data_IF_281419850879
#
_entry.id   IF_281419850879
#
_cell.length_a   1.000
_cell.length_b   1.000
_cell.length_c   1.000
_cell.angle_alpha   90.00
_cell.angle_beta   90.00
_cell.angle_gamma   90.00
#
_symmetry.space_group_name_H-M   'P 1'
#
loop_
_entity.id
_entity.type
_entity.pdbx_description
1 polymer ?
#
# COMPACT_ATOMS: atom_id res chain seq x y z
N UNK A 1 -25.77 29.57 -9.48
CA UNK A 1 -24.61 28.56 -10.02
C UNK A 1 -23.68 27.98 -8.58
N UNK A 2 -22.91 28.99 -8.12
CA UNK A 2 -22.05 28.72 -6.83
C UNK A 2 -22.85 28.07 -6.27
N UNK A 3 -24.60 28.81 -5.53
CA UNK A 3 -25.45 27.96 -4.54
C UNK A 3 -25.59 26.63 -4.64
N UNK A 4 -25.98 26.12 -6.15
CA UNK A 4 -26.48 24.97 -6.26
C UNK A 4 -25.02 23.71 -5.92
N UNK A 5 -23.87 24.13 -6.35
CA UNK A 5 -22.68 23.73 -6.23
C UNK A 5 -22.18 22.89 -4.54
N UNK A 6 -22.43 24.05 -3.86
CA UNK A 6 -21.89 24.49 -2.47
C UNK A 6 -23.18 23.53 -1.55
N UNK A 7 -24.29 23.30 -1.97
CA UNK A 7 -25.64 22.81 -1.32
C UNK A 7 -25.10 21.43 -2.01
N UNK A 8 -24.67 20.56 -2.93
CA UNK A 8 -24.71 19.42 -3.21
C UNK A 8 -23.48 19.15 -2.36
N UNK A 9 -22.52 19.57 -2.45
CA UNK A 9 -21.25 19.72 -1.81
C UNK A 9 -21.22 19.48 -0.31
N UNK A 10 -22.33 20.49 0.52
CA UNK A 10 -22.80 20.24 1.96
C UNK A 10 -22.94 19.09 1.87
N UNK A 11 -24.21 18.42 1.32
CA UNK A 11 -24.88 17.33 1.77
C UNK A 11 -23.67 16.09 1.65
N UNK A 12 -22.98 16.21 0.66
CA UNK A 12 -22.25 15.37 0.48
C UNK A 12 -20.98 15.29 1.43
N UNK A 13 -20.81 16.60 2.41
CA UNK A 13 -19.79 16.84 3.67
C UNK A 13 -18.36 17.12 2.58
N UNK A 14 -18.16 17.17 1.18
CA UNK A 14 -16.87 17.10 0.61
C UNK A 14 -16.70 19.15 0.19
N UNK A 15 -15.55 19.36 -0.17
CA UNK A 15 -14.83 20.45 -0.12
C UNK A 15 -14.80 20.93 -1.61
N UNK A 16 -14.86 20.48 -2.10
CA UNK A 16 -14.95 21.27 -3.84
C UNK A 16 -14.74 19.64 -4.37
N UNK A 17 -15.44 20.35 -5.76
CA UNK A 17 -15.33 18.67 -7.12
C UNK A 17 -13.69 17.95 -7.54
N UNK A 18 -12.88 18.40 -6.82
CA UNK A 18 -12.05 17.00 -7.00
C UNK A 18 -11.92 16.36 -5.89
N UNK A 19 -12.59 16.64 -4.41
CA UNK A 19 -12.30 15.97 -3.51
C UNK A 19 -13.70 14.89 -3.54
N UNK A 20 -14.69 15.60 -4.88
CA UNK A 20 -15.65 14.93 -4.94
C UNK A 20 -15.41 13.26 -5.81
N UNK A 21 -14.35 13.74 -6.67
CA UNK A 21 -13.55 12.66 -7.49
C UNK A 21 -12.55 11.58 -6.74
N UNK A 22 -12.14 12.27 -5.50
CA UNK A 22 -11.13 11.92 -5.24
C UNK A 22 -10.09 12.03 -6.06
N UNK A 23 -9.53 13.41 -6.63
CA UNK A 23 -8.81 13.92 -7.20
C UNK A 23 -8.03 15.19 -6.72
N UNK A 24 -6.61 15.28 -7.31
CA UNK A 24 -6.06 16.79 -7.29
C UNK A 24 -6.13 17.54 -7.80
N UNK A 25 -5.94 18.95 -7.43
CA UNK A 25 -6.05 19.95 -8.73
C UNK A 25 -5.00 19.94 -9.83
N UNK A 26 -4.43 19.43 -9.96
CA UNK A 26 -3.46 18.79 -10.66
C UNK A 26 -3.60 17.74 -11.75
N UNK A 27 -4.65 16.95 -11.53
CA UNK A 27 -4.93 15.91 -12.26
C UNK A 27 -4.72 16.14 -13.92
N UNK A 28 -4.46 15.42 -14.60
CA UNK A 28 -4.75 15.73 -16.45
C UNK A 28 -5.86 15.29 -16.36
N UNK A 29 -6.52 16.07 -17.31
CA UNK A 29 -8.03 16.48 -17.88
C UNK A 29 -8.50 14.89 -18.11
N UNK A 30 -7.93 14.48 -18.65
CA UNK A 30 -8.31 12.74 -19.35
C UNK A 30 -8.48 11.92 -17.98
N UNK A 31 -7.57 11.72 -16.64
CA UNK A 31 -8.06 11.18 -15.40
C UNK A 31 -9.79 11.88 -14.77
N UNK A 32 -9.66 13.00 -14.77
CA UNK A 32 -10.52 13.74 -14.65
C UNK A 32 -11.83 13.49 -15.28
N UNK A 33 -12.26 13.21 -16.18
CA UNK A 33 -12.94 12.70 -17.58
C UNK A 33 -13.12 11.00 -17.20
N UNK A 34 -12.23 10.42 -16.96
CA UNK A 34 -12.63 9.13 -16.35
C UNK A 34 -12.99 8.89 -14.94
N UNK A 35 -12.64 9.17 -13.98
CA UNK A 35 -12.73 9.28 -12.84
C UNK A 35 -14.10 9.49 -12.07
N UNK A 36 -14.75 10.75 -13.56
CA UNK A 36 -16.06 11.50 -13.25
C UNK A 36 -17.02 10.76 -13.78
N UNK A 37 -16.85 10.04 -14.98
CA UNK A 37 -17.65 8.82 -15.65
C UNK A 37 -17.78 7.58 -14.64
N UNK A 38 -16.41 6.60 -14.13
CA UNK A 38 -16.70 5.96 -13.21
C UNK A 38 -17.62 6.02 -12.33
N UNK A 39 -17.56 7.53 -11.60
CA UNK A 39 -18.24 7.30 -10.28
C UNK A 39 -20.09 7.80 -10.68
N UNK A 40 -20.39 8.30 -11.97
CA UNK A 40 -21.82 8.50 -12.69
C UNK A 40 -22.14 7.34 -12.86
N UNK A 41 -20.83 6.05 -13.37
CA UNK A 41 -21.88 4.63 -13.70
C UNK A 41 -22.29 3.89 -12.39
N UNK A 42 -21.45 4.23 -11.52
CA UNK A 42 -21.17 3.52 -10.12
C UNK A 42 -22.66 4.02 -9.15
N UNK A 43 -22.83 5.28 -8.95
CA UNK A 43 -24.12 5.88 -8.35
C UNK A 43 -25.21 5.53 -9.61
N UNK A 44 -25.40 5.52 -10.84
CA UNK A 44 -26.60 5.31 -11.32
C UNK A 44 -26.76 3.62 -11.46
N UNK A 45 -25.77 2.58 -11.27
CA UNK A 45 -26.02 1.54 -10.79
C UNK A 45 -26.74 1.20 -9.23
N UNK A 46 -26.89 1.71 -8.72
CA UNK A 46 -27.59 1.99 -7.24
C UNK A 46 -29.34 2.00 -7.38
N UNK A 47 -30.17 0.72 -7.45
CA UNK A 47 -31.20 0.63 -7.32
C UNK A 47 -32.64 1.84 -6.70
N UNK A 48 -31.97 2.38 -5.49
CA UNK A 48 -33.21 3.28 -4.51
C UNK A 48 -32.44 4.35 -5.25
N UNK A 49 -33.41 5.18 -5.24
CA UNK A 49 -33.44 6.93 -4.95
C UNK A 49 -33.36 7.61 -4.01
N UNK A 50 -32.35 7.48 -3.48
CA UNK A 50 -31.80 8.53 -2.08
C UNK A 50 -31.24 9.81 -2.10
N UNK A 51 -31.63 10.79 -1.35
CA UNK A 51 -30.89 12.43 -1.36
C UNK A 51 -29.77 12.22 -1.57
N UNK A 52 -28.66 11.28 -0.87
CA UNK A 52 -27.51 11.26 -1.12
C UNK A 52 -27.15 10.81 -2.93
N UNK A 53 -27.82 9.99 -3.27
CA UNK A 53 -27.73 9.56 -4.53
C UNK A 53 -27.69 10.77 -5.97
N UNK A 54 -28.64 10.87 -5.06
CA UNK A 54 -29.27 12.71 -6.08
C UNK A 54 -27.89 13.61 -6.20
N UNK A 55 -27.86 13.87 -4.67
CA UNK A 55 -26.68 15.08 -4.20
C UNK A 55 -25.32 14.34 -5.03
N UNK A 56 -24.57 12.87 -5.05
CA UNK A 56 -23.72 12.68 -5.75
C UNK A 56 -23.49 12.86 -7.28
N UNK A 57 -25.22 12.47 -7.88
CA UNK A 57 -24.95 12.24 -8.96
C UNK A 57 -24.74 14.26 -10.17
N UNK A 58 -25.41 15.03 -8.92
CA UNK A 58 -25.27 16.39 -9.42
C UNK A 58 -24.22 17.04 -8.96
N UNK A 59 -23.75 16.52 -8.01
CA UNK A 59 -21.89 16.53 -7.86
C UNK A 59 -21.03 16.66 -8.37
N UNK A 60 -21.23 15.08 -9.50
CA UNK A 60 -20.75 14.69 -10.72
C UNK A 60 -21.05 14.98 -12.18
N UNK A 61 -21.98 15.79 -12.49
CA UNK A 61 -22.32 16.39 -13.55
C UNK A 61 -21.82 17.70 -13.20
N UNK A 62 -21.73 18.36 -12.46
CA UNK A 62 -20.97 19.90 -11.74
C UNK A 62 -19.35 19.42 -12.02
N UNK A 63 -18.76 18.09 -11.92
CA UNK A 63 -17.50 17.67 -11.88
C UNK A 63 -17.25 18.08 -13.49
N UNK A 64 -18.37 17.22 -14.29
CA UNK A 64 -18.27 16.99 -15.64
C UNK A 64 -18.22 18.25 -16.32
N UNK A 65 -18.89 19.09 -16.01
CA UNK A 65 -19.42 20.36 -16.46
C UNK A 65 -18.12 21.58 -16.45
N UNK A 66 -17.27 21.41 -15.33
CA UNK A 66 -16.48 22.50 -14.79
C UNK A 66 -14.85 21.92 -14.87
N UNK A 67 -15.07 20.70 -14.73
CA UNK A 67 -13.28 20.26 -14.54
C UNK A 67 -12.55 19.93 -15.96
N UNK A 68 -13.81 19.18 -16.73
CA UNK A 68 -13.45 18.58 -18.25
C UNK A 68 -12.87 19.46 -18.89
N UNK A 69 -13.21 20.62 -19.35
CA UNK A 69 -12.53 21.74 -20.49
C UNK A 69 -11.64 22.72 -19.85
N UNK A 70 -10.46 22.57 -20.08
CA UNK A 70 -8.91 23.66 -19.59
C UNK A 70 -9.94 25.09 -19.36
N UNK A 71 -10.63 25.46 -20.43
CA UNK A 71 -11.13 26.98 -20.01
C UNK A 71 -12.55 26.79 -19.03
N UNK A 72 -13.83 26.04 -18.92
CA UNK A 72 -14.04 25.79 -17.55
C UNK A 72 -13.46 25.57 -16.05
N UNK A 73 -12.34 24.47 -16.06
CA UNK A 73 -11.55 24.22 -14.93
C UNK A 73 -10.73 25.92 -13.97
N UNK A 74 -10.43 26.72 -15.31
CA UNK A 74 -9.15 27.81 -14.83
C UNK A 74 -10.63 28.57 -14.82
N UNK A 75 -11.60 28.33 -14.97
CA UNK A 75 -12.66 29.46 -14.33
C UNK A 75 -13.36 29.20 -12.63
N UNK A 76 -13.57 27.80 -12.57
CA UNK A 76 -13.87 27.20 -11.46
C UNK A 76 -12.64 27.21 -10.35
N UNK A 77 -11.37 27.13 -11.02
CA UNK A 77 -10.07 27.45 -10.10
C UNK A 77 -9.62 28.82 -9.31
N UNK A 78 -10.41 29.72 -10.70
CA UNK A 78 -10.54 30.86 -9.85
C UNK A 78 -11.23 31.43 -9.36
N UNK A 79 -12.28 30.51 -9.19
CA UNK A 79 -13.37 30.43 -8.22
C UNK A 79 -13.12 30.26 -6.86
N UNK A 80 -12.54 29.04 -6.96
CA UNK A 80 -12.18 28.51 -5.65
C UNK A 80 -11.07 29.53 -4.83
N UNK A 81 -10.23 29.96 -5.69
CA UNK A 81 -9.37 31.09 -5.17
C UNK A 81 -9.82 32.14 -4.24
N UNK A 82 -10.82 32.47 -4.85
CA UNK A 82 -11.40 33.75 -4.71
C UNK A 82 -12.58 33.60 -3.17
N UNK A 83 -12.96 32.30 -3.46
CA UNK A 83 -13.76 32.15 -2.31
C UNK A 83 -12.53 31.83 -0.63
N UNK A 84 -11.30 30.72 -1.36
CA UNK A 84 -10.52 30.91 0.02
C UNK A 84 -9.84 31.97 0.56
N UNK A 85 -9.78 33.48 -0.42
CA UNK A 85 -9.18 34.92 0.11
C UNK A 85 -10.58 35.26 0.68
N UNK A 86 -11.48 34.88 0.11
CA UNK A 86 -12.97 35.46 0.92
C UNK A 86 -12.81 35.17 2.26
N UNK A 87 -12.59 33.76 2.64
CA UNK A 87 -12.62 33.43 4.25
C UNK A 87 -11.51 33.49 4.65
N UNK A 88 -10.33 33.51 4.07
CA UNK A 88 -9.18 34.70 4.95
C UNK A 88 -9.43 36.02 5.26
N UNK A 89 -10.17 36.39 4.40
CA UNK A 89 -10.58 37.99 4.75
C UNK A 89 -11.36 38.09 5.92
N UNK A 90 -12.31 37.39 5.92
CA UNK A 90 -13.47 36.97 7.06
C UNK A 90 -12.33 36.97 8.66
N UNK A 91 -11.63 35.86 8.50
CA UNK A 91 -10.50 35.04 9.53
C UNK A 91 -9.71 36.32 10.38
N UNK A 92 -9.22 36.77 8.76
CA UNK A 92 -7.86 38.49 9.91
C UNK A 92 -9.09 39.57 10.13
N UNK A 93 -9.82 39.92 9.38
CA UNK A 93 -11.12 40.69 10.09
C UNK A 93 -11.52 40.55 11.61
N UNK A 94 -12.26 39.24 11.51
CA UNK A 94 -12.19 38.35 12.91
C UNK A 94 -11.16 38.91 13.88
N UNK A 95 -9.53 38.16 13.92
CA UNK A 95 -8.92 38.68 14.77
C UNK A 95 -8.42 40.11 14.84
N UNK A 96 -8.35 40.61 13.89
CA UNK A 96 -8.21 42.38 14.00
C UNK A 96 -9.32 43.29 14.61
N UNK A 97 -10.14 42.64 15.35
CA UNK A 97 -11.39 43.21 15.59
C UNK A 97 -11.40 43.63 17.42
N UNK A 98 -11.02 45.01 17.42
CA UNK A 98 -10.44 45.83 18.82
C UNK A 98 -9.00 45.39 18.82
N UNK A 99 -7.98 45.34 18.19
CA UNK A 99 -6.86 45.82 18.35
C UNK A 99 -6.37 46.33 17.88
N UNK A 100 -5.17 47.58 18.29
CA UNK A 100 -5.01 48.51 18.19
C UNK A 100 -3.37 48.06 17.11
N UNK A 101 -2.88 46.92 17.52
CA UNK A 101 -1.46 46.10 16.82
C UNK A 101 -2.06 44.59 16.65
N UNK A 102 -1.22 44.12 15.75
CA UNK A 102 -0.98 42.81 15.56
C UNK A 102 0.68 42.31 15.54
N UNK A 103 0.48 41.66 17.11
CA UNK A 103 1.50 40.67 17.24
C UNK A 103 2.05 39.87 16.41
N UNK A 104 3.58 39.62 16.51
CA UNK A 104 4.03 38.42 15.26
C UNK A 104 3.26 36.64 15.63
N UNK A 105 2.60 36.55 16.84
CA UNK A 105 2.21 34.95 16.64
C UNK A 105 1.19 35.25 16.33
N UNK A 106 0.16 36.29 16.12
CA UNK A 106 -1.04 36.27 15.74
C UNK A 106 -1.14 35.99 13.97
N UNK A 107 0.16 37.41 13.59
CA UNK A 107 0.59 37.35 12.00
C UNK A 107 0.43 35.65 11.73
N UNK A 108 1.66 35.37 12.15
CA UNK A 108 1.92 33.63 11.90
C UNK A 108 0.34 32.79 11.63
N UNK A 109 -0.25 32.95 12.62
CA UNK A 109 -1.53 31.85 12.74
C UNK A 109 -2.31 32.80 11.50
N UNK A 110 -2.57 33.40 11.26
CA UNK A 110 -3.07 34.02 9.73
C UNK A 110 -2.30 33.44 8.53
N UNK A 111 -1.39 33.91 8.73
CA UNK A 111 -0.64 33.17 7.47
C UNK A 111 -0.66 31.38 7.18
N UNK A 112 -0.51 30.89 8.47
CA UNK A 112 -0.99 30.15 8.57
C UNK A 112 -2.15 29.09 7.83
N UNK A 113 -2.93 29.88 8.43
CA UNK A 113 -4.38 30.22 7.79
C UNK A 113 -4.77 30.25 6.47
N UNK A 114 -3.68 31.37 5.63
CA UNK A 114 -3.56 31.38 4.46
C UNK A 114 -3.09 30.02 3.54
N UNK A 115 -2.19 29.94 4.20
CA UNK A 115 -1.30 27.99 3.90
C UNK A 115 -2.30 27.07 3.56
N UNK A 116 -3.40 26.67 4.84
CA UNK A 116 -4.60 25.68 4.98
C UNK A 116 -5.69 25.83 3.84
N UNK A 117 -5.89 27.60 3.23
CA UNK A 117 -6.50 28.17 2.24
C UNK A 117 -5.89 27.59 0.68
N UNK A 118 -4.82 27.53 0.93
CA UNK A 118 -3.69 27.36 -1.02
C UNK A 118 -3.54 28.48 -1.00
N UNK A 119 -3.77 29.81 -0.10
CA UNK A 119 -3.02 31.07 -0.88
C UNK A 119 -1.30 31.63 -0.31
N UNK A 120 -0.77 31.65 -1.17
CA UNK A 120 0.57 31.73 -1.28
C UNK A 120 0.83 32.63 -0.17
N UNK A 121 2.23 33.33 0.50
CA UNK A 121 2.18 34.00 1.82
C UNK A 121 2.44 35.11 0.86
N UNK A 122 3.26 35.94 -0.40
CA UNK A 122 3.41 36.86 -0.76
C UNK A 122 1.57 37.23 -0.68
N UNK A 123 0.96 36.62 -1.41
CA UNK A 123 -0.52 36.95 -1.57
C UNK A 123 -1.44 37.16 0.10
N UNK A 124 -1.38 35.85 0.90
CA UNK A 124 -1.61 36.10 2.09
C UNK A 124 -1.21 37.64 3.19
N UNK A 125 0.10 37.82 2.98
CA UNK A 125 0.88 39.30 3.14
C UNK A 125 -0.17 40.88 2.85
N UNK A 126 -0.09 40.69 1.61
CA UNK A 126 -0.83 41.49 0.80
C UNK A 126 -2.25 41.87 1.74
N UNK A 127 -3.11 40.97 1.46
CA UNK A 127 -4.51 40.68 1.87
C UNK A 127 -4.50 41.07 3.61
N UNK A 128 -3.14 40.57 4.29
CA UNK A 128 -3.00 40.97 5.75
C UNK A 128 -2.67 42.30 5.91
N UNK A 129 -2.18 42.77 5.03
CA UNK A 129 -1.67 44.44 4.79
C UNK A 129 -2.92 45.67 4.59
N UNK A 130 -3.38 44.74 3.45
CA UNK A 130 -4.66 45.56 3.02
C UNK A 130 -5.66 45.69 4.47
N UNK A 131 -5.84 44.79 5.07
CA UNK A 131 -6.71 44.40 5.96
C UNK A 131 -6.69 45.08 7.43
N UNK A 132 -5.03 45.10 7.94
CA UNK A 132 -4.83 45.90 8.98
C UNK A 132 -4.99 47.49 8.49
N UNK A 133 -4.30 47.40 7.63
CA UNK A 133 -4.49 49.36 6.98
C UNK A 133 -6.07 49.66 7.00
N UNK A 134 -6.84 49.08 6.40
CA UNK A 134 -8.60 49.26 6.63
C UNK A 134 -8.84 49.26 8.48
N UNK A 135 -8.51 48.02 8.90
CA UNK A 135 -8.46 48.42 10.31
C UNK A 135 -8.09 49.32 11.31
N UNK A 136 -6.95 50.27 10.92
CA UNK A 136 -6.46 50.59 11.63
C UNK A 136 -5.19 50.30 12.74
N UNK A 137 -5.15 49.14 12.22
CA UNK A 137 -3.92 48.23 13.15
C UNK A 137 -2.61 48.38 12.47
N UNK A 138 -1.48 48.34 13.84
CA UNK A 138 -0.24 48.59 13.17
C UNK A 138 0.25 47.62 13.46
N UNK A 139 0.80 46.74 12.19
CA UNK A 139 1.80 45.60 11.87
C UNK A 139 3.09 46.10 12.68
N UNK A 140 3.82 44.88 13.26
CA UNK A 140 4.95 45.06 13.67
C UNK A 140 6.01 44.85 12.86
N UNK A 141 6.60 45.13 12.36
CA UNK A 141 7.78 45.72 11.23
C UNK A 141 8.81 45.14 12.14
N UNK A 142 8.97 44.31 12.79
CA UNK A 142 10.40 43.18 12.31
C UNK A 142 10.39 42.57 11.14
N UNK A 143 10.99 43.11 10.30
CA UNK A 143 11.50 42.31 8.94
C UNK A 143 12.19 41.18 9.76
N UNK A 144 11.43 39.84 9.35
CA UNK A 144 12.25 38.62 9.79
C UNK A 144 13.51 38.93 9.38
N UNK A 145 14.87 38.68 10.32
CA UNK A 145 16.08 38.52 9.39
C UNK A 145 16.39 37.67 8.36
N UNK A 146 16.75 37.78 7.46
CA UNK A 146 16.99 37.43 6.46
C UNK A 146 17.47 36.13 6.55
N UNK A 147 17.11 35.21 6.65
CA UNK A 147 17.02 33.32 7.01
C UNK A 147 18.25 33.23 5.85
N UNK A 148 19.21 32.86 5.50
CA UNK A 148 19.96 32.36 4.60
C UNK A 148 18.76 32.36 3.33
N UNK A 149 19.37 33.47 2.20
CA UNK A 149 18.56 33.46 0.92
C UNK A 149 18.91 31.82 0.15
N UNK A 150 17.91 31.00 -0.25
CA UNK A 150 17.40 30.25 -0.69
C UNK A 150 16.06 30.75 -1.12
N UNK A 151 15.43 30.38 -1.92
CA UNK A 151 13.88 30.55 -2.82
C UNK A 151 13.22 29.53 -1.32
N UNK A 152 12.24 29.63 -0.87
CA UNK A 152 11.31 29.30 0.13
C UNK A 152 11.04 27.87 -0.58
N UNK A 153 11.71 27.19 -0.06
CA UNK A 153 11.00 25.51 -0.61
C UNK A 153 10.08 25.16 0.16
N UNK A 154 8.94 24.80 -0.25
CA UNK A 154 7.84 23.66 0.54
C UNK A 154 7.97 22.43 0.11
N UNK A 155 7.57 21.92 1.33
CA UNK A 155 7.22 20.55 1.42
C UNK A 155 5.98 20.21 1.15
N UNK A 156 5.53 19.29 0.23
CA UNK A 156 4.13 18.57 0.46
C UNK A 156 4.11 17.21 0.75
N UNK A 157 2.98 17.44 1.79
CA UNK A 157 3.08 16.02 2.41
C UNK A 157 2.24 14.92 1.32
N UNK A 158 2.54 13.92 1.08
CA UNK A 158 1.82 13.02 0.23
C UNK A 158 0.42 11.74 0.65
N UNK A 159 0.39 12.50 2.40
CA UNK A 159 -0.70 11.28 3.04
C UNK A 159 -2.04 12.50 3.02
N UNK A 160 -1.87 14.21 3.44
CA UNK A 160 -2.91 14.71 3.41
C UNK A 160 -2.90 16.33 2.30
N UNK A 161 -1.42 16.17 1.36
CA UNK A 161 -1.35 17.33 1.08
C UNK A 161 -1.17 18.71 1.28
N UNK A 162 -0.88 18.56 2.46
CA UNK A 162 -0.37 19.80 3.75
C UNK A 162 0.96 20.45 2.87
N UNK A 163 1.11 21.44 2.87
CA UNK A 163 1.88 22.37 2.80
C UNK A 163 3.10 22.18 4.15
N UNK A 164 4.31 22.39 4.35
CA UNK A 164 5.13 22.65 5.30
C UNK A 164 6.31 22.99 4.87
N UNK A 165 6.73 24.25 5.45
CA UNK A 165 8.34 24.65 5.22
C UNK A 165 9.36 24.18 5.83
N UNK A 166 10.25 23.76 4.30
CA UNK A 166 11.34 23.08 4.31
C UNK A 166 12.15 23.33 5.36
N UNK A 167 12.48 25.03 5.65
CA UNK A 167 13.42 25.33 6.63
C UNK A 167 13.35 25.20 7.92
N UNK A 168 11.60 25.07 8.33
CA UNK A 168 11.47 24.35 9.67
C UNK A 168 11.14 22.80 9.38
N UNK A 169 10.84 22.29 8.55
CA UNK A 169 11.05 21.19 8.97
C UNK A 169 12.36 20.37 8.74
N UNK A 170 13.24 21.25 8.53
CA UNK A 170 14.99 20.38 8.33
C UNK A 170 15.43 21.28 9.66
N UNK A 171 14.73 22.13 10.27
CA UNK A 171 15.36 22.39 11.54
C UNK A 171 15.59 20.67 12.90
N UNK A 172 14.31 19.82 12.14
CA UNK A 172 13.87 18.63 13.23
C UNK A 172 14.51 17.38 11.92
N UNK A 173 15.37 17.52 11.12
CA UNK A 173 15.64 16.63 10.35
C UNK A 173 15.38 15.26 10.52
N UNK A 174 15.50 14.33 11.83
CA UNK A 174 15.23 13.31 12.33
C UNK A 174 13.83 13.40 12.97
N UNK A 175 12.87 14.16 12.78
CA UNK A 175 11.60 13.99 13.18
C UNK A 175 10.73 14.93 12.28
N UNK A 176 11.07 15.68 10.73
CA UNK A 176 10.12 16.50 10.17
C UNK A 176 9.23 15.39 9.95
N UNK A 177 8.15 15.63 10.66
CA UNK A 177 6.40 15.53 10.05
C UNK A 177 5.64 16.23 9.77
N UNK A 178 4.61 16.35 8.72
CA UNK A 178 3.56 17.21 8.36
C UNK A 178 2.88 17.47 9.45
N UNK A 179 2.97 19.14 9.77
CA UNK A 179 2.07 19.65 10.54
C UNK A 179 0.84 19.32 10.72
N UNK A 180 0.12 18.62 9.36
CA UNK A 180 -1.45 18.90 9.33
C UNK A 180 -1.69 17.16 10.02
N UNK A 181 -1.09 16.10 9.16
CA UNK A 181 -1.21 14.72 10.14
C UNK A 181 -0.38 14.37 10.68
N UNK A 182 0.75 14.68 11.24
CA UNK A 182 1.95 14.26 11.38
C UNK A 182 2.71 13.10 10.64
N UNK A 183 2.40 12.81 9.59
CA UNK A 183 3.15 11.70 9.03
C UNK A 183 4.54 12.08 8.51
N UNK A 184 5.53 11.52 8.61
CA UNK A 184 6.97 11.67 8.33
C UNK A 184 6.80 11.94 6.66
N UNK A 185 7.57 13.50 6.79
CA UNK A 185 8.01 13.85 5.64
C UNK A 185 9.26 13.62 5.35
N UNK A 186 10.16 12.64 6.00
CA UNK A 186 11.00 11.57 4.45
C UNK A 186 10.06 10.30 4.74
N UNK A 187 10.68 9.65 3.63
CA UNK A 187 10.90 8.40 3.10
C UNK A 187 12.06 7.81 3.05
N UNK A 188 11.80 6.51 3.34
CA UNK A 188 13.69 5.70 3.27
C UNK A 188 13.14 4.36 2.37
N UNK A 189 14.89 4.62 1.39
CA UNK A 189 15.13 3.81 0.08
C UNK A 189 15.25 2.48 0.72
N UNK A 190 14.38 1.54 0.33
CA UNK A 190 14.57 -0.13 0.49
C UNK A 190 16.01 -0.63 0.42
N UNK A 191 16.45 -0.05 -0.91
CA UNK A 191 17.47 -0.31 -1.12
C UNK A 191 18.73 -0.11 -0.81
N UNK A 192 19.40 1.51 -0.01
CA UNK A 192 20.30 1.67 0.68
C UNK A 192 20.24 2.61 1.83
N UNK A 193 18.73 2.28 1.97
CA UNK A 193 18.75 2.74 3.31
C UNK A 193 18.55 4.10 4.06
N UNK A 194 19.49 4.89 2.89
CA UNK A 194 19.33 6.40 3.19
C UNK A 194 17.78 7.31 3.17
N UNK A 195 17.62 7.80 4.52
CA UNK A 195 16.54 8.97 4.15
C UNK A 195 16.21 10.23 3.17
N UNK A 196 15.31 10.48 2.87
CA UNK A 196 15.10 11.28 1.68
C UNK A 196 13.70 11.95 2.02
N UNK A 197 13.98 13.38 1.90
CA UNK A 197 12.75 14.41 1.36
C UNK A 197 11.44 13.57 0.81
N UNK A 198 10.17 14.02 0.93
CA UNK A 198 9.29 13.64 -0.18
C UNK A 198 8.96 14.31 -0.94
N UNK A 199 10.11 15.08 -1.40
CA UNK A 199 9.93 16.30 -2.32
C UNK A 199 11.20 15.84 -3.38
N UNK A 200 11.63 14.70 -3.02
CA UNK A 200 12.64 14.18 -3.88
C UNK A 200 12.59 12.90 -4.41
N UNK A 201 11.88 12.69 -5.64
CA UNK A 201 11.34 11.30 -5.82
C UNK A 201 12.23 10.48 -6.39
N UNK A 202 13.32 10.59 -6.51
CA UNK A 202 14.28 9.93 -6.81
C UNK A 202 15.47 9.62 -5.48
N UNK A 203 15.91 8.64 -5.12
CA UNK A 203 16.99 8.07 -4.46
C UNK A 203 18.32 7.81 -5.70
N UNK A 204 19.66 8.60 -4.67
CA UNK A 204 20.85 7.82 -6.14
C UNK A 204 21.52 6.90 -6.45
N UNK A 205 20.88 5.71 -5.35
CA UNK A 205 20.79 4.58 -5.99
C UNK A 205 19.88 3.97 -7.07
N UNK A 206 19.08 4.90 -7.38
CA UNK A 206 18.40 4.94 -8.67
C UNK A 206 16.71 4.91 -8.68
N UNK A 207 16.69 4.23 -7.35
CA UNK A 207 14.86 3.74 -6.56
C UNK A 207 14.23 5.17 -6.76
N UNK A 208 13.06 4.45 -7.46
CA UNK A 208 11.71 5.78 -7.63
C UNK A 208 11.07 5.27 -6.29
N UNK A 209 10.50 6.98 -5.97
CA UNK A 209 9.78 7.05 -4.90
C UNK A 209 8.33 6.23 -4.96
N UNK A 210 7.73 6.63 -6.24
CA UNK A 210 6.60 5.93 -7.01
C UNK A 210 6.37 4.03 -7.20
N UNK A 211 7.60 3.38 -6.80
CA UNK A 211 7.97 2.30 -6.33
C UNK A 211 7.55 1.84 -5.08
N UNK A 212 7.42 2.79 -3.84
CA UNK A 212 7.97 2.26 -2.69
C UNK A 212 6.33 1.42 -2.22
N UNK A 213 5.36 1.74 -2.64
CA UNK A 213 4.16 1.38 -2.38
C UNK A 213 3.90 0.62 -2.68
N UNK A 214 4.23 -0.26 -4.22
CA UNK A 214 3.63 -1.17 -4.84
C UNK A 214 4.87 -2.79 -4.27
N UNK A 215 6.21 -1.80 -4.12
CA UNK A 215 7.63 -2.89 -3.60
C UNK A 215 6.90 -3.19 -2.47
N UNK A 216 6.35 -2.94 -1.31
CA UNK A 216 6.36 -2.92 -0.25
C UNK A 216 4.92 -4.05 -0.12
N UNK A 217 3.70 -3.67 -0.74
CA UNK A 217 2.62 -4.65 -0.79
C UNK A 217 3.17 -6.29 -1.56
N UNK A 218 3.98 -6.08 -2.51
CA UNK A 218 4.72 -7.26 -3.15
C UNK A 218 5.20 -7.75 -2.15
N UNK A 219 6.69 -7.48 -1.12
CA UNK A 219 7.49 -8.23 -0.79
C UNK A 219 5.83 -8.76 0.90
N UNK A 220 5.46 -7.98 1.30
CA UNK A 220 4.42 -8.58 2.26
C UNK A 220 3.72 -9.42 1.80
N UNK A 221 3.28 -9.72 0.61
CA UNK A 221 2.60 -11.13 -0.39
C UNK A 221 3.33 -11.93 -0.34
N UNK A 222 4.94 -11.65 -0.87
CA UNK A 222 5.94 -12.91 -0.63
C UNK A 222 6.32 -13.50 0.58
N UNK A 223 5.84 -12.53 1.70
CA UNK A 223 6.41 -13.33 2.98
C UNK A 223 4.90 -13.83 3.25
N UNK A 224 3.88 -13.69 2.59
CA UNK A 224 2.89 -14.42 3.34
C UNK A 224 2.42 -15.53 2.60
N UNK A 225 2.92 -15.88 0.92
CA UNK A 225 2.88 -16.86 0.04
C UNK A 225 3.97 -18.16 0.57
N UNK A 226 5.26 -17.05 1.00
CA UNK A 226 6.07 -17.88 2.06
C UNK A 226 5.76 -18.99 3.06
N UNK A 227 5.06 -18.02 3.78
CA UNK A 227 4.55 -19.01 5.22
C UNK A 227 3.40 -19.76 4.68
N UNK A 228 2.37 -19.72 3.76
CA UNK A 228 1.80 -20.41 3.62
C UNK A 228 2.40 -22.12 2.79
N UNK A 229 3.70 -21.59 2.50
CA UNK A 229 4.37 -22.87 1.70
C UNK A 229 3.85 -22.91 0.48
N UNK A 230 2.92 -21.75 -0.08
CA UNK A 230 3.18 -21.71 -1.72
C UNK A 230 4.39 -21.01 -2.28
N UNK A 231 5.49 -21.53 -2.76
CA UNK A 231 6.19 -21.33 -3.04
C UNK A 231 6.40 -20.64 -4.66
N UNK A 232 5.36 -20.78 -5.46
CA UNK A 232 5.55 -20.42 -6.71
C UNK A 232 4.71 -19.03 -6.66
N UNK A 233 3.75 -18.62 -6.23
CA UNK A 233 3.42 -16.95 -5.47
C UNK A 233 4.26 -16.78 -4.84
N UNK A 234 5.15 -17.12 -4.10
CA UNK A 234 6.47 -16.10 -3.27
C UNK A 234 7.63 -15.91 -4.45
N UNK A 235 7.44 -16.53 -5.11
CA UNK A 235 8.38 -16.39 -6.37
C UNK A 235 8.10 -15.14 -7.13
N UNK A 236 7.04 -15.43 -7.56
CA UNK A 236 6.17 -14.22 -8.65
C UNK A 236 6.33 -12.96 -8.16
N UNK A 237 5.97 -12.96 -6.82
CA UNK A 237 5.97 -11.64 -5.94
C UNK A 237 7.65 -11.10 -5.68
N UNK A 238 8.27 -11.85 -5.35
CA UNK A 238 9.71 -11.57 -5.21
C UNK A 238 9.85 -11.20 -6.45
N UNK A 239 9.98 -11.54 -8.04
CA UNK A 239 10.44 -11.40 -9.24
C UNK A 239 9.77 -9.09 -9.50
N UNK A 240 8.59 -9.65 -9.17
CA UNK A 240 7.95 -7.75 -9.24
C UNK A 240 8.64 -7.27 -8.12
N UNK A 241 9.00 -7.49 -7.19
CA UNK A 241 9.96 -6.52 -6.00
C UNK A 241 11.38 -6.48 -6.89
N UNK A 242 11.69 -7.27 -7.90
CA UNK A 242 13.70 -7.25 -8.51
C UNK A 242 12.97 -6.11 -9.90
N UNK A 243 11.60 -6.21 -10.56
CA UNK A 243 11.21 -5.16 -11.33
C UNK A 243 11.26 -3.85 -10.74
N UNK A 244 10.62 -3.29 -9.76
CA UNK A 244 10.83 -1.93 -9.00
C UNK A 244 12.29 -1.82 -8.39
N UNK A 245 13.10 -2.57 -7.94
CA UNK A 245 14.19 -2.68 -7.30
C UNK A 245 15.38 -3.98 -7.77
N UNK A 246 16.15 -3.47 -8.67
CA UNK A 246 17.16 -4.90 -9.07
C UNK A 246 17.92 -5.14 -7.67
N UNK A 247 18.10 -4.05 -7.53
CA UNK A 247 19.40 -4.72 -6.25
C UNK A 247 18.59 -4.78 -4.65
N UNK A 248 17.70 -5.27 -4.89
CA UNK A 248 16.73 -5.36 -3.31
C UNK A 248 17.40 -6.34 -2.41
N UNK A 249 18.01 -6.43 -1.78
CA UNK A 249 18.66 -7.79 -0.88
C UNK A 249 18.02 -8.17 -0.43
N UNK A 250 16.92 -8.16 0.42
CA UNK A 250 16.28 -9.06 0.67
C UNK A 250 15.71 -9.91 -0.55
N UNK A 251 14.96 -9.43 -1.57
CA UNK A 251 14.17 -9.73 -2.46
C UNK A 251 15.54 -11.20 -3.38
N UNK A 252 16.56 -10.68 -3.26
CA UNK A 252 17.57 -11.23 -3.75
C UNK A 252 17.65 -13.07 -2.72
N UNK A 253 18.24 -12.79 -1.83
CA UNK A 253 18.10 -13.45 -1.04
C UNK A 253 16.63 -14.54 -0.84
N UNK A 254 15.84 -14.03 -0.89
CA UNK A 254 14.63 -14.28 -0.47
C UNK A 254 14.20 -15.77 -1.98
N UNK A 255 14.72 -15.20 -3.13
CA UNK A 255 14.64 -15.88 -4.53
C UNK A 255 15.66 -17.16 -4.21
N UNK A 256 16.78 -16.78 -3.79
CA UNK A 256 17.77 -18.04 -3.90
C UNK A 256 17.34 -19.17 -2.40
N UNK A 257 16.66 -18.51 -1.46
CA UNK A 257 15.98 -19.72 -0.30
C UNK A 257 14.68 -20.55 -0.97
N UNK A 258 14.31 -19.50 -1.73
CA UNK A 258 13.05 -20.80 -1.85
C UNK A 258 13.62 -21.92 -3.10
N UNK A 259 14.48 -21.01 -3.67
CA UNK A 259 14.96 -22.32 -4.76
C UNK A 259 16.18 -23.33 -3.72
N UNK A 260 16.16 -23.29 -3.27
CA UNK A 260 17.31 -23.84 -2.01
C UNK A 260 16.13 -25.05 -1.63
N UNK A 261 15.12 -24.32 -1.02
CA UNK A 261 13.71 -25.51 -0.62
C UNK A 261 13.28 -25.85 -1.91
N UNK A 262 13.02 -25.32 -2.95
CA UNK A 262 12.28 -26.44 -3.82
C UNK A 262 12.97 -27.44 -4.46
N UNK A 263 14.38 -27.27 -4.12
CA UNK A 263 15.78 -28.03 -4.48
C UNK A 263 15.62 -29.47 -3.60
N UNK A 264 15.56 -29.07 -2.44
CA UNK A 264 15.18 -29.72 -0.95
C UNK A 264 13.63 -30.75 -1.04
N UNK A 265 12.34 -30.30 -1.93
CA UNK A 265 11.25 -30.75 -1.45
C UNK A 265 11.79 -32.08 -2.86
N UNK A 266 12.17 -31.67 -3.76
CA UNK A 266 12.74 -32.45 -5.46
C UNK A 266 13.22 -33.65 -4.30
N UNK A 267 14.76 -33.25 -4.14
CA UNK A 267 15.35 -34.65 -3.35
C UNK A 267 14.81 -35.40 -2.49
N UNK A 268 13.77 -34.63 -1.64
CA UNK A 268 13.26 -35.69 -0.81
C UNK A 268 11.87 -36.95 -1.39
N UNK A 269 11.44 -36.02 -2.29
CA UNK A 269 10.58 -37.16 -3.72
C UNK A 269 11.22 -37.82 -4.01
N UNK A 270 12.37 -37.57 -4.56
CA UNK A 270 13.03 -38.11 -5.40
C UNK A 270 13.35 -39.39 -4.78
N UNK A 271 13.92 -39.33 -3.40
CA UNK A 271 14.40 -40.40 -2.27
C UNK A 271 12.90 -40.96 -1.94
N UNK A 272 11.73 -40.82 -1.49
CA UNK A 272 10.70 -41.30 -1.54
C UNK A 272 10.20 -42.12 -2.95
N UNK A 273 10.44 -41.76 -4.03
CA UNK A 273 10.16 -42.81 -5.11
C UNK A 273 11.32 -43.81 -5.78
N UNK A 274 12.50 -43.47 -5.19
CA UNK A 274 13.67 -44.53 -5.35
C UNK A 274 13.27 -45.49 -4.18
N UNK A 275 13.02 -45.37 -2.81
CA UNK A 275 12.79 -46.13 -1.92
C UNK A 275 12.01 -46.87 -2.34
N UNK A 276 10.14 -45.95 -3.19
CA UNK A 276 8.83 -46.61 -3.21
C UNK A 276 8.89 -47.66 -4.06
N UNK A 277 10.11 -47.59 -5.47
CA UNK A 277 10.31 -48.25 -6.70
C UNK A 277 11.63 -49.43 -5.88
N UNK A 278 12.26 -49.38 -5.18
CA UNK A 278 12.75 -51.05 -4.33
C UNK A 278 11.75 -51.73 -3.35
N UNK A 279 10.86 -51.20 -3.56
CA UNK A 279 9.84 -51.95 -2.06
C UNK A 279 10.12 -51.87 -0.75
N UNK A 280 10.86 -50.56 -0.58
CA UNK A 280 11.24 -50.72 0.63
C UNK A 280 10.24 -49.58 1.47
N UNK A 281 8.95 -50.02 2.15
CA UNK A 281 7.91 -49.42 2.41
C UNK A 281 8.13 -48.69 3.62
N UNK A 282 9.03 -48.83 4.66
CA UNK A 282 9.62 -48.35 5.81
C UNK A 282 10.33 -47.24 5.30
N UNK A 283 11.36 -47.32 4.61
CA UNK A 283 12.27 -45.90 4.23
C UNK A 283 11.42 -44.98 3.63
N UNK A 284 10.57 -45.55 2.59
CA UNK A 284 9.62 -44.89 1.74
C UNK A 284 8.59 -43.88 2.87
N UNK A 285 8.30 -44.58 4.07
CA UNK A 285 7.19 -44.20 5.02
C UNK A 285 8.38 -42.57 5.92
N UNK A 286 9.41 -43.16 6.04
CA UNK A 286 10.55 -41.88 6.26
C UNK A 286 10.58 -40.55 5.28
N UNK A 287 10.25 -41.18 4.33
CA UNK A 287 10.94 -40.14 3.14
C UNK A 287 9.61 -39.12 3.44
N UNK A 288 8.62 -39.88 3.19
CA UNK A 288 7.17 -39.16 3.19
C UNK A 288 6.93 -38.59 4.32
N UNK A 289 7.31 -38.86 5.36
CA UNK A 289 7.31 -37.93 6.44
C UNK A 289 8.16 -36.41 6.99
N UNK A 290 9.19 -36.81 5.85
CA UNK A 290 10.59 -35.70 5.79
C UNK A 290 9.53 -34.34 4.82
N UNK A 291 9.63 -35.38 3.74
CA UNK A 291 8.66 -34.33 2.87
C UNK A 291 7.60 -33.54 3.02
N UNK A 292 6.88 -34.02 4.00
CA UNK A 292 5.51 -33.03 4.97
C UNK A 292 6.09 -31.81 5.47
N UNK A 293 7.41 -32.04 5.83
CA UNK A 293 7.49 -30.97 6.11
C UNK A 293 7.96 -29.68 5.83
N UNK A 294 8.39 -29.50 4.32
CA UNK A 294 8.43 -28.97 3.91
C UNK A 294 7.18 -28.03 2.52
N UNK A 295 6.30 -29.31 2.61
CA UNK A 295 5.18 -29.02 1.64
C UNK A 295 3.89 -28.70 2.23
N UNK A 296 2.30 -28.04 1.79
CA UNK A 296 1.68 -27.89 2.07
C UNK A 296 0.69 -29.43 2.79
N UNK A 297 0.11 -29.71 4.02
CA UNK A 297 -0.02 -31.13 4.41
C UNK A 297 -1.09 -31.33 3.43
N UNK A 298 -1.70 -30.73 2.66
CA UNK A 298 -3.31 -31.05 2.30
C UNK A 298 -2.82 -31.12 0.51
N UNK A 299 -1.46 -30.75 0.48
CA UNK A 299 -1.22 -31.51 -1.00
C UNK A 299 -1.66 -32.82 -1.65
N UNK A 300 -2.07 -32.45 -2.39
CA UNK A 300 -3.21 -34.11 -2.70
C UNK A 300 -2.03 -35.20 -3.24
N UNK A 301 -0.64 -34.94 -4.00
CA UNK A 301 0.26 -35.54 -4.04
C UNK A 301 1.08 -36.28 -2.49
N UNK A 302 1.19 -35.51 -1.87
CA UNK A 302 1.39 -35.68 -0.31
C UNK A 302 0.27 -36.83 0.01
N UNK A 303 -0.69 -36.69 0.34
CA UNK A 303 -1.90 -37.84 0.50
C UNK A 303 -2.30 -38.70 -0.09
N UNK A 304 -1.98 -39.27 -1.13
CA UNK A 304 -1.49 -40.40 -2.09
C UNK A 304 -0.47 -40.84 -1.63
N UNK A 305 0.67 -40.38 -1.62
CA UNK A 305 1.99 -40.48 -1.20
C UNK A 305 1.66 -41.48 0.23
N UNK A 306 1.44 -40.45 1.34
CA UNK A 306 0.99 -41.31 2.61
C UNK A 306 -0.15 -42.61 2.24
N UNK A 307 -1.28 -42.31 2.19
CA UNK A 307 -2.08 -43.80 1.70
C UNK A 307 -1.55 -44.24 1.33
N UNK A 308 -0.90 -44.27 0.21
CA UNK A 308 0.05 -46.01 -0.63
C UNK A 308 0.89 -46.55 0.05
N UNK A 309 1.95 -45.78 1.47
CA UNK A 309 2.53 -46.22 2.06
C UNK A 309 2.27 -46.70 3.40
N UNK A 310 1.08 -46.31 3.51
CA UNK A 310 0.38 -46.91 4.75
C UNK A 310 -0.76 -48.11 4.07
N UNK A 311 -1.09 -48.05 3.11
CA UNK A 311 -2.01 -49.40 3.09
C UNK A 311 -1.30 -50.53 2.43
N UNK A 312 -0.12 -50.20 1.95
CA UNK A 312 1.39 -51.38 1.54
C UNK A 312 2.20 -51.87 2.80
N UNK A 313 1.80 -50.99 4.01
CA UNK A 313 2.66 -51.57 5.21
C UNK A 313 1.61 -52.70 6.18
N UNK A 314 -0.13 -52.13 5.55
CA UNK A 314 -0.89 -52.79 6.42
C UNK A 314 -0.79 -53.88 5.80
N UNK A 315 -0.94 -53.94 4.02
CA UNK A 315 -1.11 -55.65 3.14
C UNK A 315 0.34 -56.39 3.74
N UNK A 316 1.09 -56.17 3.84
CA UNK A 316 2.73 -56.58 3.93
C UNK A 316 2.49 -57.56 5.43
N UNK A 317 1.89 -56.96 6.55
CA UNK A 317 2.08 -56.79 7.74
C UNK A 317 0.33 -58.22 7.99
N UNK A 318 -0.43 -57.96 7.01
CA UNK A 318 -1.02 -59.12 7.54
C UNK A 318 -1.15 -60.08 6.53
N UNK A 319 -0.42 -60.08 5.77
CA UNK A 319 -0.01 -61.22 5.04
C UNK A 319 1.20 -62.15 6.00
N UNK A 320 2.29 -61.41 6.56
CA UNK A 320 3.17 -61.74 7.33
C UNK A 320 2.36 -62.70 8.81
N UNK A 321 1.03 -61.69 9.31
CA UNK A 321 0.07 -62.25 10.68
C UNK A 321 -0.09 -63.64 10.27
N UNK A 322 -0.74 -63.67 8.63
CA UNK A 322 -1.52 -65.16 8.53
C UNK A 322 -0.33 -66.15 8.26
N UNK A 323 0.98 -66.00 7.55
CA UNK A 323 1.58 -66.79 7.47
C UNK A 323 2.44 -67.47 8.98
N UNK A 324 2.47 -66.43 9.84
CA UNK A 324 3.06 -66.75 11.03
C UNK A 324 1.86 -67.81 11.59
N UNK A 325 0.56 -67.66 11.64
CA UNK A 325 -0.03 -68.23 11.92
C UNK A 325 -0.29 -69.95 11.23
N UNK A 326 0.02 -70.16 10.09
CA UNK A 326 0.20 -71.28 9.09
C UNK A 326 1.64 -72.12 9.65
N UNK A 327 2.78 -71.13 10.31
CA UNK A 327 3.84 -71.75 10.00
C UNK A 327 4.09 -73.24 10.87
N UNK A 328 3.40 -73.52 11.92
CA UNK A 328 3.22 -74.85 12.56
C UNK A 328 2.68 -75.77 11.59
N UNK A 329 1.59 -75.48 11.12
CA UNK A 329 0.47 -76.54 10.18
C UNK A 329 1.13 -76.60 8.78
N UNK A 330 1.30 -75.66 8.57
CA UNK A 330 2.09 -75.56 6.61
C UNK A 330 2.77 -75.12 6.69
N UNK A 331 3.90 -75.35 6.55
CA UNK A 331 5.30 -74.59 6.36
C UNK A 331 5.53 -74.42 4.69
N UNK A 332 4.98 -74.73 3.95
CA UNK A 332 5.09 -74.76 2.86
C UNK A 332 4.29 -73.54 2.24
N UNK A 333 3.09 -73.57 3.03
CA UNK A 333 2.16 -72.27 2.94
C UNK A 333 2.64 -70.74 3.75
N UNK A 334 3.37 -70.82 4.68
CA UNK A 334 3.86 -69.82 5.51
C UNK A 334 4.65 -69.04 4.84
N UNK A 335 6.28 -70.01 4.26
CA UNK A 335 6.79 -69.78 3.72
C UNK A 335 6.58 -68.54 2.07
N UNK A 336 5.11 -68.93 1.71
CA UNK A 336 4.85 -68.57 0.55
C UNK A 336 4.15 -67.28 0.93
N UNK A 337 3.75 -66.82 1.90
CA UNK A 337 2.92 -65.96 2.30
C UNK A 337 4.17 -64.97 3.07
N UNK A 338 5.07 -65.30 3.10
CA UNK A 338 6.01 -64.39 3.74
C UNK A 338 7.15 -63.69 2.81
N UNK A 339 7.14 -64.76 1.22
CA UNK A 339 7.52 -64.08 0.18
C UNK A 339 6.97 -63.40 -0.33
N UNK A 340 6.01 -63.18 -0.51
CA UNK A 340 4.35 -62.22 -0.97
C UNK A 340 4.34 -60.93 -0.08
N UNK A 341 4.88 -60.97 1.36
CA UNK A 341 4.62 -59.84 2.51
C UNK A 341 6.06 -59.40 2.01
N UNK A 342 7.29 -59.97 1.75
CA UNK A 342 8.69 -59.01 1.62
C UNK A 342 8.41 -58.41 -0.33
N UNK A 343 7.95 -59.26 -0.96
CA UNK A 343 7.41 -58.54 -2.41
C UNK A 343 6.92 -57.41 -2.42
N UNK A 344 5.91 -56.89 -1.19
CA UNK A 344 5.67 -55.53 -0.59
C UNK A 344 6.08 -54.58 -0.14
N UNK A 345 6.78 -55.46 0.79
CA UNK A 345 7.43 -54.36 2.20
C UNK A 345 8.95 -55.57 1.83
N UNK A 346 9.68 -55.05 1.47
CA UNK A 346 11.38 -56.00 1.66
C UNK A 346 12.15 -55.45 2.71
N UNK A 347 11.39 -54.26 3.42
CA UNK A 347 12.41 -53.72 4.27
C UNK A 347 11.77 -53.78 5.44
#
# INVERSE_FOLDING_TARGET
MRRQIRVALEHLRRRDLYDVLGLTRDAPTAEIIARADAERQRWMHKSQVTAEKTAWLEAVSYAQSHLTTPAARARYDRTLALEAEEELTRAIQFALKGLSRLDPGTRQVLLDEAAALGIGPERAGVLLRRASRAAGVVLDGGAPEPVANGPARWLRCRSCSGVTDFLQAARTQETATCRHCGVSLHWSCPVCRRKHWVDEPRCPCGFLLEHLEPLVRHFEAAQHAHKVRDFAAALEHLRRVQEFAPHHVGARKGVQKIKEHLAQIEQVRATFESELARHHLVAAGVAVATWARWVDPTLPELQAARARVAQGLRDARALAAKAQARATADPKEARRLFRQALAIAAD
#
